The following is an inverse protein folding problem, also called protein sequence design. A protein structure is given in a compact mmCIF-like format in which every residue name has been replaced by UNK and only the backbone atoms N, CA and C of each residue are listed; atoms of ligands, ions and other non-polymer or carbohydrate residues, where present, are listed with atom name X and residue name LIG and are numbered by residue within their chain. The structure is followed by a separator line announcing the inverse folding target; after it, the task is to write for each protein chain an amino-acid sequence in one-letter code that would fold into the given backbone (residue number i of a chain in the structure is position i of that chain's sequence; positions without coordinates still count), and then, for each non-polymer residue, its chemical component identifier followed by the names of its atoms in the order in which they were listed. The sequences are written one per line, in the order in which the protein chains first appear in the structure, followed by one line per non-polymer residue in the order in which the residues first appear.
data_IF_294799704667
#
_entry.id   IF_294799704667
#
_cell.length_a   1.000
_cell.length_b   1.000
_cell.length_c   1.000
_cell.angle_alpha   90.00
_cell.angle_beta   90.00
_cell.angle_gamma   90.00
#
_symmetry.space_group_name_H-M   'P 1'
#
loop_
_entity.id
_entity.type
_entity.pdbx_description
1 polymer ?
#
# COMPACT_ATOMS: atom_id res chain seq x y z
N UNK A 1 -1.38 -6.88 7.87
CA UNK A 1 -0.59 -5.93 7.16
C UNK A 1 0.57 -6.05 7.20
N UNK A 2 1.56 -5.94 5.50
CA UNK A 2 2.96 -5.86 6.16
C UNK A 2 2.74 -4.75 4.92
N UNK A 3 4.22 -4.62 4.53
CA UNK A 3 4.76 -3.75 3.01
C UNK A 3 5.93 -4.17 2.73
N UNK A 4 6.17 -3.73 1.11
CA UNK A 4 7.39 -3.93 0.85
C UNK A 4 7.87 -2.99 -0.04
N UNK A 5 9.00 -2.98 -0.37
CA UNK A 5 9.71 -2.41 -1.39
C UNK A 5 10.07 -2.72 -2.44
N UNK A 6 9.42 -2.53 -3.73
CA UNK A 6 9.81 -2.94 -5.05
C UNK A 6 10.71 -2.48 -5.39
N UNK A 7 11.32 -3.09 -6.01
CA UNK A 7 12.50 -3.29 -6.89
C UNK A 7 13.02 -1.59 -7.92
N UNK A 8 11.51 -1.91 -8.28
CA UNK A 8 11.34 -0.45 -9.31
C UNK A 8 11.95 0.65 -8.94
N UNK A 9 11.95 0.68 -7.42
CA UNK A 9 11.98 2.27 -6.67
C UNK A 9 12.95 2.19 -5.44
N UNK A 10 13.66 3.31 -5.61
CA UNK A 10 14.44 3.55 -4.16
C UNK A 10 13.60 3.91 -3.02
N UNK A 11 12.98 3.42 -2.31
CA UNK A 11 12.02 3.70 -1.16
C UNK A 11 11.12 4.71 -1.80
N UNK A 12 11.22 6.08 -1.23
CA UNK A 12 10.15 7.39 -1.37
C UNK A 12 10.54 8.10 -2.80
N UNK A 13 11.72 7.67 -3.28
CA UNK A 13 12.59 8.33 -4.45
C UNK A 13 12.11 7.72 -5.76
N UNK A 14 12.08 8.38 -6.63
CA UNK A 14 12.49 8.15 -8.58
C UNK A 14 11.05 7.87 -8.65
N UNK A 15 10.09 8.07 -7.82
CA UNK A 15 8.83 8.39 -8.62
C UNK A 15 7.87 9.09 -9.41
N UNK A 16 9.26 10.16 -9.60
CA UNK A 16 8.33 10.46 -10.52
C UNK A 16 9.22 10.41 -12.00
N UNK A 17 10.56 9.72 -12.17
CA UNK A 17 11.30 9.11 -13.33
C UNK A 17 10.26 8.15 -14.10
N UNK A 18 9.91 8.84 -15.42
CA UNK A 18 9.08 8.56 -16.01
C UNK A 18 9.60 6.71 -16.76
N UNK A 19 10.60 6.11 -17.02
CA UNK A 19 10.97 4.77 -17.13
C UNK A 19 10.42 4.06 -16.18
N UNK A 20 10.60 4.37 -14.85
CA UNK A 20 10.23 3.94 -13.89
C UNK A 20 8.59 3.90 -13.59
N UNK A 21 7.84 5.13 -13.48
CA UNK A 21 6.25 5.09 -13.33
C UNK A 21 5.83 4.45 -14.26
N UNK A 22 6.44 4.68 -15.54
CA UNK A 22 5.37 3.60 -16.43
C UNK A 22 5.30 2.15 -16.32
N UNK A 23 6.23 1.68 -15.68
CA UNK A 23 6.38 0.33 -15.33
C UNK A 23 5.57 0.25 -13.89
N UNK A 24 5.31 0.88 -13.22
CA UNK A 24 4.26 1.22 -12.27
C UNK A 24 3.89 2.05 -11.52
N UNK A 25 2.58 2.46 -12.55
CA UNK A 25 1.73 3.91 -12.59
C UNK A 25 1.08 4.54 -11.15
N UNK A 26 0.90 3.45 -10.69
CA UNK A 26 -0.05 3.77 -9.36
C UNK A 26 0.23 2.95 -8.29
N UNK A 27 0.10 3.46 -7.04
CA UNK A 27 -0.70 2.65 -5.94
C UNK A 27 -0.80 1.18 -5.70
N UNK A 28 0.01 0.07 -5.29
CA UNK A 28 -0.59 -1.03 -4.91
C UNK A 28 -0.74 -1.96 -3.90
N UNK A 29 -1.56 -2.99 -3.35
CA UNK A 29 -1.00 -3.75 -2.38
C UNK A 29 -1.64 -4.89 -2.88
N UNK A 30 -0.52 -5.89 -2.66
CA UNK A 30 -0.70 -7.44 -3.01
C UNK A 30 -1.89 -7.93 -2.15
N UNK A 31 -2.48 -8.94 -2.98
CA UNK A 31 -3.48 -9.59 -1.85
C UNK A 31 -4.00 -10.95 -2.40
N UNK A 32 -4.31 -12.37 -1.50
CA UNK A 32 -4.59 -13.40 -2.15
C UNK A 32 -5.68 -13.73 -3.12
N UNK A 33 -6.15 -14.06 -4.03
CA UNK A 33 -8.07 -14.91 -4.55
C UNK A 33 -8.81 -14.96 -3.49
N UNK A 34 -8.71 -15.59 -2.37
CA UNK A 34 -9.67 -15.83 -1.68
C UNK A 34 -9.92 -14.41 -0.44
N UNK A 35 -8.82 -13.94 -0.55
CA UNK A 35 -9.14 -12.62 0.46
C UNK A 35 -9.80 -11.57 -0.54
N UNK A 36 -9.24 -11.65 -1.74
CA UNK A 36 -10.27 -10.57 -2.59
C UNK A 36 -11.49 -10.73 -2.91
N UNK A 37 -11.85 -12.33 -2.72
CA UNK A 37 -13.27 -12.85 -2.87
C UNK A 37 -14.17 -12.37 -1.96
N UNK A 38 -13.69 -12.45 -0.82
CA UNK A 38 -14.02 -12.43 0.54
C UNK A 38 -14.60 -10.67 0.74
N UNK A 39 -13.82 -10.14 0.14
CA UNK A 39 -14.47 -8.69 0.65
C UNK A 39 -14.69 -8.04 -1.16
N UNK A 40 -15.11 -8.78 -2.12
CA UNK A 40 -15.77 -8.77 -3.39
C UNK A 40 -14.53 -7.83 -4.38
N UNK A 41 -13.55 -7.18 -4.28
CA UNK A 41 -12.32 -7.04 -4.71
C UNK A 41 -12.16 -7.88 -6.36
N UNK A 42 -11.83 -6.85 -7.02
CA UNK A 42 -10.93 -7.34 -8.50
C UNK A 42 -9.89 -7.04 -8.55
N UNK A 43 -8.90 -7.34 -9.69
CA UNK A 43 -7.83 -7.21 -9.84
C UNK A 43 -7.89 -5.89 -10.67
N UNK A 44 -6.95 -5.06 -10.01
CA UNK A 44 -7.32 -3.47 -10.72
C UNK A 44 -8.50 -2.69 -9.73
N UNK A 45 -9.19 -3.24 -9.22
CA UNK A 45 -9.92 -2.24 -8.74
C UNK A 45 -9.48 -1.32 -7.90
N UNK A 46 -9.80 0.26 -7.16
CA UNK A 46 -8.91 0.97 -6.49
C UNK A 46 -10.20 0.04 -5.07
N UNK A 47 -8.93 0.16 -4.02
CA UNK A 47 -9.47 -0.58 -2.45
C UNK A 47 -8.51 0.46 -1.48
N UNK A 48 -9.55 0.76 0.00
CA UNK A 48 -9.21 1.37 0.86
C UNK A 48 -8.57 0.15 1.46
N UNK A 49 -7.66 0.15 2.30
CA UNK A 49 -6.65 -0.08 3.21
C UNK A 49 -6.80 0.43 4.48
N UNK A 50 -7.55 -0.12 5.82
CA UNK A 50 -7.89 0.74 6.83
C UNK A 50 -6.94 -0.06 8.14
N UNK A 51 -6.67 0.83 8.68
CA UNK A 51 -6.16 0.02 10.08
C UNK A 51 -6.86 1.01 11.00
N UNK A 52 -6.98 0.82 12.54
CA UNK A 52 -7.23 2.05 13.90
C UNK A 52 -6.40 3.04 13.56
N UNK A 53 -5.29 3.35 12.80
CA UNK A 53 -4.61 4.41 12.54
C UNK A 53 -5.04 5.60 11.21
N UNK A 54 -5.38 5.01 10.30
CA UNK A 54 -6.45 5.69 9.40
C UNK A 54 -6.70 5.01 8.33
N UNK A 55 -6.68 5.59 6.82
CA UNK A 55 -6.72 5.05 5.21
C UNK A 55 -6.02 5.07 4.33
N UNK A 56 -5.58 4.22 3.65
CA UNK A 56 -4.91 4.43 2.24
C UNK A 56 -5.80 3.95 0.89
N UNK A 57 -5.47 4.73 -0.38
CA UNK A 57 -5.95 4.22 -1.29
C UNK A 57 -5.25 3.77 -2.19
N UNK A 58 -5.38 2.89 -2.63
CA UNK A 58 -4.47 1.44 -3.64
C UNK A 58 -5.02 1.06 -4.55
N UNK A 59 -4.35 0.60 -5.36
CA UNK A 59 -5.18 -0.77 -6.63
C UNK A 59 -4.61 -1.87 -5.80
N UNK A 60 -5.50 -2.85 -5.96
CA UNK A 60 -5.75 -4.38 -5.73
C UNK A 60 -4.53 -5.01 -6.56
N UNK A 61 -3.40 -5.63 -6.26
CA UNK A 61 -3.13 -6.55 -7.26
C UNK A 61 -3.25 -7.76 -6.65
N UNK A 62 -4.02 -8.74 -6.83
CA UNK A 62 -4.71 -10.30 -6.87
C UNK A 62 -3.79 -10.78 -7.72
N UNK A 63 -2.99 -11.70 -6.01
CA UNK A 63 -1.88 -13.04 -6.94
C UNK A 63 -2.17 -14.46 -5.80
N UNK A 64 -1.98 -15.52 -6.21
CA UNK A 64 -1.85 -16.23 -5.63
C UNK A 64 -0.47 -16.47 -4.80
N UNK A 65 0.41 -15.31 -5.16
CA UNK A 65 1.94 -15.47 -4.62
C UNK A 65 1.88 -15.02 -3.14
N UNK A 66 1.26 -14.49 -2.58
CA UNK A 66 0.88 -13.94 -1.17
C UNK A 66 -0.47 -14.86 -0.43
N UNK A 67 -0.02 -15.22 1.25
CA UNK A 67 -0.78 -15.74 1.72
C UNK A 67 -2.16 -15.00 1.80
N UNK A 68 -3.31 -16.25 2.17
CA UNK A 68 -4.72 -15.43 2.38
C UNK A 68 -5.01 -15.17 3.46
N UNK A 69 -5.42 -13.99 3.96
CA UNK A 69 -5.20 -13.05 5.06
C UNK A 69 -4.36 -12.27 5.31
N UNK A 70 -3.84 -12.16 4.10
CA UNK A 70 -2.63 -11.26 4.56
C UNK A 70 -2.73 -9.93 3.00
N UNK A 71 -2.12 -8.50 3.51
CA UNK A 71 -2.21 -7.34 2.53
C UNK A 71 -0.63 -7.18 2.59
N UNK A 72 0.09 -7.01 1.41
CA UNK A 72 1.02 -6.32 1.15
C UNK A 72 1.21 -4.74 0.49
N UNK A 73 1.53 -4.07 1.16
CA UNK A 73 1.16 -2.74 0.94
C UNK A 73 2.64 -2.02 -0.21
N UNK A 74 2.78 -1.50 -1.18
CA UNK A 74 3.92 -0.84 -1.63
C UNK A 74 4.41 0.19 -1.22
N UNK A 75 5.49 0.14 -0.19
CA UNK A 75 5.90 1.51 0.51
C UNK A 75 6.42 2.67 -0.57
N UNK A 76 6.44 4.01 -0.25
CA UNK A 76 7.30 5.04 -0.44
C UNK A 76 6.27 5.80 -1.70
N UNK A 77 5.08 5.79 -1.63
CA UNK A 77 4.37 6.17 -2.12
C UNK A 77 4.06 8.07 -1.92
N UNK A 78 4.41 9.11 -2.86
CA UNK A 78 3.82 10.41 -2.86
C UNK A 78 3.85 11.38 -4.06
N UNK A 79 5.01 11.13 -4.84
CA UNK A 79 5.71 12.02 -5.78
C UNK A 79 4.44 12.14 -6.72
N UNK A 80 3.92 13.20 -7.73
CA UNK A 80 3.40 12.87 -9.14
C UNK A 80 4.72 12.87 -10.17
N UNK A 81 4.25 12.55 -11.75
CA UNK A 81 5.15 12.27 -12.39
C UNK A 81 4.67 13.03 -13.55
N UNK A 82 4.90 14.11 -13.77
CA UNK A 82 4.27 15.60 -14.65
C UNK A 82 4.46 15.43 -16.01
N UNK A 83 5.34 14.37 -16.44
CA UNK A 83 5.47 14.07 -17.71
C UNK A 83 4.50 13.06 -18.20
N UNK A 84 4.16 11.71 -17.40
CA UNK A 84 2.98 11.40 -17.76
C UNK A 84 1.41 11.60 -17.39
N UNK A 85 1.21 13.11 -16.42
CA UNK A 85 0.39 13.49 -16.24
C UNK A 85 -0.32 12.55 -15.20
N UNK A 86 0.51 11.84 -14.47
CA UNK A 86 0.08 11.16 -13.06
C UNK A 86 0.29 11.46 -11.80
N UNK A 87 -1.10 11.70 -11.07
CA UNK A 87 -0.50 12.70 -9.85
C UNK A 87 -0.24 11.97 -8.97
N UNK A 88 0.29 12.67 -8.04
CA UNK A 88 0.78 12.47 -6.37
C UNK A 88 -0.11 12.12 -5.66
N UNK A 89 0.10 11.84 -4.55
CA UNK A 89 -0.46 10.88 -3.36
C UNK A 89 -0.23 12.22 -2.04
N UNK A 90 -1.30 12.42 -1.17
CA UNK A 90 -0.41 12.90 -0.03
C UNK A 90 -0.07 11.82 0.91
N UNK A 91 1.28 11.74 1.60
CA UNK A 91 1.72 10.90 2.47
C UNK A 91 1.27 10.87 3.63
N UNK A 92 0.35 11.78 4.09
CA UNK A 92 -0.12 11.92 5.70
C UNK A 92 -1.98 11.92 5.55
N UNK A 93 -2.15 12.20 4.65
CA UNK A 93 -3.76 12.00 4.80
C UNK A 93 -4.76 10.53 4.80
N UNK A 94 -5.28 10.54 5.20
CA UNK A 94 -6.79 9.58 4.74
C UNK A 94 -6.85 9.75 3.65
N UNK A 95 -6.98 8.37 2.73
CA UNK A 95 -7.11 8.29 1.23
C UNK A 95 -5.46 8.69 0.41
N UNK A 96 -4.82 8.89 1.23
CA UNK A 96 -3.23 8.92 0.38
C UNK A 96 -2.52 7.36 0.26
N UNK A 97 -1.24 7.66 0.07
CA UNK A 97 -0.93 6.05 -0.37
C UNK A 97 0.28 5.54 0.23
N UNK A 98 0.54 6.27 1.13
CA UNK A 98 1.64 6.00 1.84
C UNK A 98 1.17 5.01 3.47
N UNK A 99 1.65 3.17 3.15
CA UNK A 99 1.37 2.71 5.02
C UNK A 99 1.42 2.69 6.01
N UNK A 100 2.74 3.94 5.83
CA UNK A 100 3.52 4.14 7.36
C UNK A 100 2.10 4.61 8.11
N UNK A 101 1.61 5.22 7.60
CA UNK A 101 0.12 6.04 8.28
C UNK A 101 -0.80 5.00 9.33
N UNK A 102 -0.57 3.85 8.41
CA UNK A 102 -1.45 2.47 9.11
C UNK A 102 -0.82 1.72 10.24
N UNK A 103 0.52 1.95 10.34
CA UNK A 103 0.73 1.57 11.52
C UNK A 103 1.41 1.93 12.86
N UNK A 104 0.91 1.66 13.84
CA UNK A 104 0.41 2.52 15.15
C UNK A 104 1.25 1.93 15.62
N UNK A 105 2.17 3.07 17.36
CA UNK A 105 3.10 2.95 17.98
C UNK A 105 2.62 2.15 18.96
N UNK A 106 1.66 1.94 19.45
CA UNK A 106 1.05 0.91 20.92
C UNK A 106 1.93 0.18 21.06
N UNK A 107 2.12 -0.92 20.20
CA UNK A 107 2.83 -2.32 20.34
C UNK A 107 3.91 -2.46 19.77
N UNK A 108 4.75 -1.15 20.15
CA UNK A 108 6.36 -1.27 20.03
C UNK A 108 7.06 -2.63 21.03
N UNK A 109 7.90 -2.94 20.34
CA UNK A 109 8.79 -4.13 20.72
C UNK A 109 9.59 -3.72 22.25
N UNK A 110 9.34 -4.14 23.38
CA UNK A 110 10.04 -3.38 24.48
C UNK A 110 10.80 -3.55 24.57
N UNK A 111 12.11 -4.57 23.72
CA UNK A 111 13.75 -4.45 23.84
C UNK A 111 14.42 -3.81 23.16
N UNK A 112 13.66 -3.68 21.35
CA UNK A 112 14.64 -2.95 20.50
C UNK A 112 14.09 -2.02 20.32
N UNK A 113 12.72 -1.38 20.59
CA UNK A 113 11.93 -0.30 20.57
C UNK A 113 10.51 0.09 18.86
N UNK A 114 11.04 -1.48 18.00
CA UNK A 114 10.58 -1.37 16.45
C UNK A 114 9.22 -1.49 16.61
N UNK A 115 8.87 -0.90 15.71
CA UNK A 115 7.25 -0.90 15.19
C UNK A 115 6.97 -2.22 14.12
N UNK A 116 6.04 -2.84 14.36
CA UNK A 116 5.33 -3.85 13.88
C UNK A 116 5.04 -3.47 12.57
N UNK A 117 5.70 -2.94 11.52
CA UNK A 117 5.90 -2.87 9.89
C UNK A 117 5.36 -4.00 9.35
N UNK A 118 5.58 -5.51 9.71
CA UNK A 118 5.45 -6.33 9.29
C UNK A 118 4.13 -7.38 9.38
N UNK A 119 3.59 -7.06 10.72
CA UNK A 119 2.00 -7.63 11.47
C UNK A 119 0.89 -6.79 11.64
N UNK A 120 0.67 -5.80 11.29
CA UNK A 120 -0.02 -4.62 11.53
C UNK A 120 -1.39 -5.23 11.29
N UNK A 121 -2.69 -4.98 12.30
CA UNK A 121 -4.07 -5.29 11.66
C UNK A 121 -4.38 -4.10 10.55
N UNK A 122 -5.28 -4.96 9.58
CA UNK A 122 -5.99 -4.19 8.44
C UNK A 122 -7.42 -4.82 7.99
N UNK A 123 -8.55 -3.74 7.85
CA UNK A 123 -9.46 -4.28 6.94
C UNK A 123 -9.36 -3.34 5.60
N UNK A 124 -10.26 -4.20 4.65
CA UNK A 124 -10.36 -3.82 2.80
C UNK A 124 -11.25 -3.28 2.85
N UNK A 125 -11.99 -2.66 2.22
CA UNK A 125 -12.95 -2.13 1.01
C UNK A 125 -12.47 -1.47 -0.18
N UNK A 126 -13.89 -1.89 -0.78
CA UNK A 126 -14.21 -1.12 -2.20
C UNK A 126 -13.74 0.00 -2.02
N UNK A 127 -13.30 1.08 -2.80
CA UNK A 127 -12.87 2.21 -3.07
C UNK A 127 -14.46 3.16 -4.21
N UNK A 128 -15.59 2.24 -4.15
CA UNK A 128 -16.43 3.13 -4.60
C UNK A 128 -16.86 4.59 -5.03
#
# INVERSE_FOLDING_TARGET
LTNAKFTTFLHSQQRALTSLRTASPEPSAEMHPETAALYGIKNGDWILVESPKGAIRVRARVTDRILPGVVCCQHGWWQECRELKLPGYDAFSDGGANPSILVGTELADPISGSLPHRSYLCRLRPAN
#
